data_IF_016121918110
#
_entry.id   IF_016121918110
#
_cell.length_a   1.000
_cell.length_b   1.000
_cell.length_c   1.000
_cell.angle_alpha   90.00
_cell.angle_beta   90.00
_cell.angle_gamma   90.00
#
_symmetry.space_group_name_H-M   'P 1'
#
loop_
_entity.id
_entity.type
_entity.pdbx_description
1 polymer ?
#
# COMPACT_ATOMS: atom_id res chain seq x y z
N UNK A 1 5.91 -23.56 21.65
CA UNK A 1 5.36 -22.48 21.10
C UNK A 1 5.16 -22.22 20.08
N UNK A 2 4.24 -22.10 19.41
CA UNK A 2 4.18 -22.07 17.79
C UNK A 2 3.36 -21.05 17.40
N UNK A 3 3.75 -20.03 16.34
CA UNK A 3 3.20 -19.13 16.20
C UNK A 3 2.64 -18.85 14.56
N UNK A 4 1.19 -19.50 14.13
CA UNK A 4 1.16 -18.81 12.73
C UNK A 4 0.42 -17.77 12.29
N UNK A 5 0.90 -17.48 10.98
CA UNK A 5 0.59 -16.25 10.58
C UNK A 5 0.28 -16.75 8.67
N UNK A 6 -0.24 -15.96 8.28
CA UNK A 6 -0.90 -16.21 6.66
C UNK A 6 0.33 -16.09 5.84
N UNK A 7 1.18 -14.92 5.86
CA UNK A 7 2.42 -14.62 5.29
C UNK A 7 3.53 -14.21 6.25
N UNK A 8 4.51 -14.74 6.63
CA UNK A 8 6.03 -14.01 6.69
C UNK A 8 6.51 -13.49 5.89
N UNK A 9 6.56 -12.00 5.91
CA UNK A 9 7.79 -11.15 5.22
C UNK A 9 9.06 -11.44 5.66
N UNK A 10 9.78 -11.44 4.65
CA UNK A 10 11.58 -11.93 5.64
C UNK A 10 12.44 -10.54 4.83
N UNK A 11 13.72 -10.58 5.20
CA UNK A 11 14.17 -9.32 5.02
C UNK A 11 14.80 -8.90 3.50
N UNK A 12 14.46 -10.06 2.83
CA UNK A 12 14.93 -9.96 1.64
C UNK A 12 13.77 -9.58 0.69
N UNK A 13 12.75 -9.64 1.45
CA UNK A 13 11.27 -8.69 0.63
C UNK A 13 11.50 -7.25 0.15
N UNK A 14 11.48 -6.90 -0.87
CA UNK A 14 11.24 -5.95 -1.46
C UNK A 14 9.81 -5.01 -1.15
N UNK A 15 10.23 -3.24 -0.67
CA UNK A 15 8.77 -3.00 -0.03
C UNK A 15 7.73 -2.80 -1.38
N UNK A 16 8.29 -3.13 -3.01
CA UNK A 16 7.33 -3.22 -4.10
C UNK A 16 7.05 -4.78 -4.06
N UNK A 17 7.43 -5.72 -3.14
CA UNK A 17 6.76 -7.05 -3.09
C UNK A 17 5.63 -6.68 -1.87
N UNK A 18 6.35 -6.47 -0.79
CA UNK A 18 5.76 -6.37 0.24
C UNK A 18 4.09 -5.72 -0.26
N UNK A 19 4.22 -4.62 -1.14
CA UNK A 19 2.87 -4.07 -1.36
C UNK A 19 2.42 -4.71 -2.37
N UNK A 20 2.66 -5.58 -3.28
CA UNK A 20 2.04 -6.30 -4.32
C UNK A 20 0.91 -7.94 -3.53
N UNK A 21 2.30 -8.49 -2.30
CA UNK A 21 1.25 -9.29 -1.39
C UNK A 21 0.53 -8.44 -0.44
N UNK A 22 0.57 -7.76 -0.15
CA UNK A 22 -0.46 -7.02 1.07
C UNK A 22 -0.95 -6.04 0.64
N UNK A 23 -0.98 -5.27 -0.08
CA UNK A 23 -2.00 -4.38 -0.66
C UNK A 23 -3.07 -4.61 -1.77
N UNK A 24 -2.18 -5.26 -2.62
CA UNK A 24 -3.48 -5.34 -3.47
C UNK A 24 -4.48 -6.11 -3.27
N UNK A 25 -4.51 -7.45 -2.90
CA UNK A 25 -5.82 -7.48 -2.51
C UNK A 25 -6.43 -6.95 -1.76
N UNK A 26 -6.42 -5.73 -0.56
CA UNK A 26 -7.00 -4.61 -0.27
C UNK A 26 -7.90 -4.04 -0.80
N UNK A 27 -6.92 -3.36 -2.14
CA UNK A 27 -7.46 -2.56 -2.82
C UNK A 27 -8.14 -2.97 -3.88
N UNK A 28 -8.04 -4.26 -4.37
CA UNK A 28 -9.07 -4.91 -4.95
C UNK A 28 -10.89 -4.77 -3.73
N UNK A 29 -10.83 -5.30 -2.98
CA UNK A 29 -11.58 -5.20 -2.05
C UNK A 29 -12.19 -3.87 -2.15
N UNK A 30 -11.24 -2.54 -1.98
CA UNK A 30 -11.87 -1.47 -1.96
C UNK A 30 -12.21 -0.74 -2.70
N UNK A 31 -11.99 -1.47 -4.54
CA UNK A 31 -12.35 -1.03 -5.67
C UNK A 31 -14.22 -1.68 -5.39
N UNK A 32 -14.37 -3.06 -4.95
CA UNK A 32 -15.73 -3.44 -4.99
C UNK A 32 -16.66 -3.14 -3.97
N UNK A 33 -15.85 -2.04 -3.63
CA UNK A 33 -17.01 -1.11 -2.73
C UNK A 33 -17.36 -1.86 -1.08
N UNK A 34 -15.86 -2.47 -0.33
CA UNK A 34 -15.75 -3.33 0.55
C UNK A 34 -14.63 -1.96 1.87
N UNK A 35 -15.10 -2.19 2.74
CA UNK A 35 -14.04 -1.51 3.56
C UNK A 35 -12.66 -2.36 4.19
N UNK A 36 -11.89 -2.12 4.13
CA UNK A 36 -10.41 -2.14 4.42
C UNK A 36 -9.74 -1.54 5.32
N UNK A 37 -9.26 -1.86 6.31
CA UNK A 37 -8.49 -1.52 7.26
C UNK A 37 -6.75 -2.51 7.56
N UNK A 38 -6.02 -1.35 7.61
CA UNK A 38 -4.62 -1.83 7.72
C UNK A 38 -3.68 -1.40 8.85
N UNK A 39 -3.68 -2.32 9.30
CA UNK A 39 -2.94 -1.67 10.73
C UNK A 39 -0.90 -2.30 10.86
N UNK A 40 0.11 -1.84 11.27
CA UNK A 40 0.96 -2.29 11.66
C UNK A 40 1.60 -2.31 12.89
N UNK A 41 1.70 -3.56 13.81
CA UNK A 41 1.65 -3.41 15.28
C UNK A 41 3.23 -4.20 15.21
N UNK A 42 3.97 -3.57 16.64
CA UNK A 42 5.29 -3.91 16.66
C UNK A 42 6.23 -2.76 17.91
N UNK A 43 7.30 -3.01 18.19
CA UNK A 43 7.73 -2.34 19.01
C UNK A 43 8.54 -1.71 18.23
N UNK A 44 9.22 -0.44 18.94
CA UNK A 44 9.65 1.07 18.36
C UNK A 44 11.21 0.79 17.92
N UNK A 45 11.39 0.96 16.67
CA UNK A 45 12.44 0.79 15.37
C UNK A 45 12.23 -0.53 15.11
N UNK A 46 11.20 -1.09 14.83
CA UNK A 46 10.72 -2.68 13.89
C UNK A 46 10.12 -2.56 12.58
N UNK A 47 10.40 -0.87 12.13
CA UNK A 47 10.54 -1.04 11.02
C UNK A 47 8.92 -0.64 10.16
N UNK A 48 7.99 -0.35 11.07
CA UNK A 48 6.33 0.13 11.01
C UNK A 48 5.99 1.29 10.12
N UNK A 49 6.75 2.30 10.39
CA UNK A 49 7.01 3.69 9.50
C UNK A 49 7.70 3.44 8.06
N UNK A 50 8.26 2.70 8.06
CA UNK A 50 9.36 1.97 6.64
C UNK A 50 8.31 1.54 6.33
N UNK A 51 7.58 0.16 6.34
CA UNK A 51 6.68 -0.74 5.87
C UNK A 51 5.37 0.14 5.26
N UNK A 52 4.73 1.28 6.38
CA UNK A 52 3.89 2.13 6.18
C UNK A 52 3.77 3.30 4.47
N UNK A 53 4.78 4.12 5.29
CA UNK A 53 5.14 5.12 4.65
C UNK A 53 6.58 5.19 3.78
N UNK A 54 7.21 4.55 4.15
CA UNK A 54 8.79 4.57 3.62
C UNK A 54 9.23 5.51 3.32
N UNK A 55 10.65 5.72 2.77
CA UNK A 55 11.74 6.95 2.36
C UNK A 55 11.00 7.17 0.86
N UNK A 56 10.94 8.03 0.81
CA UNK A 56 10.94 9.17 -0.87
C UNK A 56 11.33 8.53 -2.21
N UNK A 57 12.68 7.60 -1.70
CA UNK A 57 13.17 6.83 -3.26
C UNK A 57 12.65 5.54 -3.18
N UNK A 58 12.26 5.14 -1.80
CA UNK A 58 11.44 3.95 -1.43
C UNK A 58 9.70 3.69 -0.82
N UNK A 59 8.92 3.87 -0.98
CA UNK A 59 8.10 4.77 -0.85
C UNK A 59 7.16 3.42 -0.51
N UNK A 60 6.24 3.14 0.91
CA UNK A 60 5.75 2.29 1.63
C UNK A 60 4.76 2.00 1.02
N UNK A 61 3.48 1.23 1.57
CA UNK A 61 1.97 0.70 1.32
C UNK A 61 1.56 2.51 0.76
N UNK A 62 1.44 2.87 1.56
CA UNK A 62 0.19 4.21 2.17
C UNK A 62 0.19 4.88 0.63
N UNK A 63 1.80 5.18 0.05
CA UNK A 63 1.92 5.77 -1.22
C UNK A 63 1.94 5.52 -2.47
N UNK A 64 1.86 4.23 -2.40
CA UNK A 64 1.49 3.10 -3.49
C UNK A 64 0.34 2.31 -3.56
N UNK A 65 -0.55 2.57 -2.42
CA UNK A 65 -2.12 2.30 -2.35
C UNK A 65 -3.08 3.68 -3.15
N UNK A 66 -2.46 4.86 -2.78
CA UNK A 66 -2.86 6.10 -3.63
C UNK A 66 -2.53 6.12 -4.50
N UNK A 67 -1.18 5.72 -5.12
CA UNK A 67 -1.14 5.93 -6.55
C UNK A 67 -2.27 4.86 -7.28
N UNK A 68 -2.22 3.51 -7.08
CA UNK A 68 -3.22 2.63 -7.41
C UNK A 68 -4.31 3.17 -7.42
N UNK A 69 -4.69 3.50 -6.32
CA UNK A 69 -6.34 3.95 -6.02
C UNK A 69 -6.78 5.39 -7.20
N UNK A 70 -5.79 6.21 -7.35
CA UNK A 70 -5.91 7.13 -8.20
C UNK A 70 -5.76 6.72 -9.78
N UNK A 71 -4.91 6.25 -10.13
CA UNK A 71 -4.75 5.36 -11.51
C UNK A 71 -5.54 4.65 -11.66
N UNK A 72 -6.63 3.87 -10.82
CA UNK A 72 -7.36 2.81 -10.84
C UNK A 72 -9.41 3.85 -10.92
N UNK A 73 -9.25 4.81 -10.48
CA UNK A 73 -10.16 5.98 -10.80
C UNK A 73 -10.17 6.17 -11.52
N UNK A 74 -8.56 6.68 -12.87
CA UNK A 74 -8.82 7.36 -13.58
C UNK A 74 -10.31 6.99 -14.85
N UNK A 75 -10.48 5.83 -15.08
CA UNK A 75 -11.50 5.39 -16.27
C UNK A 75 -12.88 6.28 -15.57
N UNK A 76 -13.22 6.18 -14.27
CA UNK A 76 -14.52 6.87 -13.64
C UNK A 76 -14.51 8.10 -13.19
N UNK A 77 -13.20 9.06 -13.76
CA UNK A 77 -13.45 10.24 -13.14
C UNK A 77 -13.36 10.66 -14.92
N UNK A 78 -14.07 11.59 -15.07
CA UNK A 78 -14.44 12.67 -15.78
C UNK A 78 -13.38 13.02 -15.95
N UNK A 79 -13.00 13.30 -18.07
CA UNK A 79 -12.04 14.09 -18.31
C UNK A 79 -10.77 14.84 -17.60
N UNK A 80 -9.57 14.33 -17.39
CA UNK A 80 -8.47 14.84 -16.82
C UNK A 80 -8.65 16.64 -17.37
N UNK A 81 -9.22 17.72 -16.56
CA UNK A 81 -8.27 19.03 -16.79
C UNK A 81 -7.44 18.82 -16.43
N UNK A 82 -6.22 19.41 -16.88
CA UNK A 82 -4.77 19.48 -17.01
C UNK A 82 -4.93 20.93 -16.37
N UNK A 83 -4.52 20.34 -14.82
CA UNK A 83 -3.81 21.57 -14.19
C UNK A 83 -2.30 21.62 -14.30
N UNK A 84 -1.76 22.34 -15.26
CA UNK A 84 -0.64 22.90 -15.77
C UNK A 84 -0.14 24.26 -14.52
N UNK A 85 0.77 23.35 -14.20
CA UNK A 85 1.51 24.56 -13.37
C UNK A 85 2.25 25.58 -13.87
N UNK A 86 2.14 26.61 -13.86
CA UNK A 86 2.86 27.57 -14.37
C UNK A 86 3.74 27.85 -12.87
#
# INVERSE_FOLDING_TARGET
>A
SHYQFTHILTDDVSQSAAFKELAIPFLDDLIQGKNSVLFTYGITGSGKTYTMMGPLNNPGLIPRSFDVIFNSIGPYLGKKYVCCFI
#
